data_IF_999156570184
#
_entry.id   IF_999156570184
#
_cell.length_a   1.000
_cell.length_b   1.000
_cell.length_c   1.000
_cell.angle_alpha   90.00
_cell.angle_beta   90.00
_cell.angle_gamma   90.00
#
_symmetry.space_group_name_H-M   'P 1'
#
loop_
_entity.id
_entity.type
_entity.pdbx_description
1 polymer ?
#
# COMPACT_ATOMS: atom_id res chain seq x y z
N UNK A 1 20.66 14.23 -7.25
CA UNK A 1 19.20 14.14 -6.70
C UNK A 1 18.95 15.92 -6.50
N UNK A 2 19.84 16.82 -7.37
CA UNK A 2 20.14 17.94 -7.31
C UNK A 2 19.07 19.45 -8.28
N UNK A 3 18.29 18.60 -9.14
CA UNK A 3 17.58 19.20 -10.46
C UNK A 3 16.01 19.58 -9.97
N UNK A 4 15.92 19.51 -8.48
CA UNK A 4 14.45 20.15 -7.78
C UNK A 4 13.41 19.46 -8.39
N UNK A 5 13.43 18.37 -9.50
CA UNK A 5 12.72 17.35 -9.97
C UNK A 5 11.82 16.65 -9.08
N UNK A 6 10.50 16.60 -9.59
CA UNK A 6 9.80 15.54 -8.53
C UNK A 6 10.06 14.17 -8.58
N UNK A 7 10.82 13.42 -7.16
CA UNK A 7 11.29 12.00 -7.77
C UNK A 7 9.77 11.02 -7.31
N UNK A 8 9.54 10.24 -8.38
CA UNK A 8 9.12 9.17 -8.14
C UNK A 8 10.54 7.75 -7.48
N UNK A 9 9.51 7.16 -6.24
CA UNK A 9 10.62 6.24 -6.02
C UNK A 9 10.74 4.55 -6.75
N UNK A 10 11.98 4.87 -7.23
CA UNK A 10 11.97 3.26 -8.02
C UNK A 10 10.94 2.25 -7.96
N UNK A 11 10.90 1.70 -6.91
CA UNK A 11 9.54 0.56 -6.12
C UNK A 11 8.42 1.07 -6.71
N UNK A 12 8.01 2.62 -6.15
CA UNK A 12 6.64 3.11 -6.91
C UNK A 12 6.52 2.57 -8.37
N UNK A 13 6.95 2.91 -9.45
CA UNK A 13 7.02 3.00 -10.94
C UNK A 13 7.27 1.69 -11.17
N UNK A 14 7.75 0.39 -10.51
CA UNK A 14 7.41 -0.85 -10.62
C UNK A 14 6.52 -1.47 -10.49
N UNK A 15 5.68 -0.94 -9.17
CA UNK A 15 4.29 -1.44 -9.27
C UNK A 15 2.92 -0.70 -9.69
N UNK A 16 3.39 0.01 -9.88
CA UNK A 16 2.21 1.09 -10.84
C UNK A 16 2.23 0.09 -12.11
N UNK A 17 3.57 -0.46 -12.67
CA UNK A 17 3.64 -1.29 -14.03
C UNK A 17 2.56 -2.35 -13.80
N UNK A 18 3.09 -3.34 -12.76
CA UNK A 18 2.67 -4.28 -12.20
C UNK A 18 0.88 -4.33 -12.00
N UNK A 19 0.43 -2.76 -11.36
CA UNK A 19 -0.72 -3.15 -11.69
C UNK A 19 -1.28 -2.69 -12.65
N UNK A 20 -0.88 -1.98 -13.75
CA UNK A 20 -1.38 -1.78 -15.29
C UNK A 20 -1.11 -2.66 -15.93
N UNK A 21 -0.54 -3.81 -15.35
CA UNK A 21 -0.58 -5.30 -16.16
C UNK A 21 -1.81 -6.66 -15.31
N UNK A 22 -1.81 -6.28 -14.95
CA UNK A 22 -2.83 -6.82 -14.14
C UNK A 22 -4.21 -6.69 -14.76
N UNK A 23 -4.57 -7.75 -15.55
CA UNK A 23 -6.08 -7.62 -15.88
C UNK A 23 -7.21 -8.01 -15.37
N UNK A 24 -6.82 -8.98 -14.26
CA UNK A 24 -8.04 -8.73 -12.91
C UNK A 24 -8.61 -7.76 -12.01
N UNK A 25 -7.74 -6.71 -12.06
CA UNK A 25 -8.16 -5.60 -11.48
C UNK A 25 -9.59 -4.96 -12.19
N UNK A 26 -10.28 -4.29 -11.39
CA UNK A 26 -11.62 -3.40 -12.31
C UNK A 26 -11.68 -2.43 -10.88
N UNK A 27 -12.77 -1.10 -11.42
CA UNK A 27 -12.71 0.23 -11.26
C UNK A 27 -14.16 0.25 -10.07
N UNK A 28 -14.83 -1.52 -9.65
CA UNK A 28 -15.50 -1.47 -8.53
C UNK A 28 -15.11 -0.48 -7.19
N UNK A 29 -15.95 -0.16 -6.43
CA UNK A 29 -15.96 0.40 -4.87
C UNK A 29 -15.44 -0.61 -4.07
N UNK A 30 -14.27 -0.33 -3.08
CA UNK A 30 -13.77 -1.01 -2.59
C UNK A 30 -14.65 -0.81 -1.01
N UNK A 31 -14.40 -1.44 0.11
CA UNK A 31 -15.47 -1.27 1.55
C UNK A 31 -15.26 0.29 1.51
N UNK A 32 -16.25 0.70 2.79
CA UNK A 32 -15.98 1.62 3.28
C UNK A 32 -14.70 2.05 4.38
N UNK A 33 -14.00 1.53 4.86
CA UNK A 33 -12.73 1.35 5.05
C UNK A 33 -11.66 1.24 4.51
N UNK A 34 -11.59 0.78 2.87
CA UNK A 34 -10.66 1.16 2.01
C UNK A 34 -10.22 -0.40 1.93
N UNK A 35 -9.20 -0.57 1.03
CA UNK A 35 -8.36 -2.04 1.21
C UNK A 35 -8.33 -2.71 2.08
N UNK A 36 -8.34 -3.69 2.33
CA UNK A 36 -8.13 -4.68 3.49
C UNK A 36 -6.77 -4.65 3.63
N UNK A 37 -5.93 -5.42 2.86
CA UNK A 37 -4.73 -5.15 2.69
C UNK A 37 -3.53 -4.24 3.31
N UNK A 38 -4.20 -2.90 2.23
CA UNK A 38 -3.55 -1.68 2.35
C UNK A 38 -3.95 -1.29 3.94
N UNK A 39 -4.24 -1.52 4.42
CA UNK A 39 -4.84 -0.87 6.36
C UNK A 39 -4.19 -1.75 7.30
N UNK A 40 -4.04 -3.27 6.75
CA UNK A 40 -3.12 -3.96 7.61
C UNK A 40 -1.71 -3.38 7.43
N UNK A 41 -1.63 -3.82 6.57
CA UNK A 41 0.10 -3.78 6.06
C UNK A 41 0.79 -2.11 6.30
N UNK A 42 -0.11 -1.05 6.43
CA UNK A 42 0.02 0.19 7.31
C UNK A 42 -0.11 0.36 8.59
N UNK A 43 -1.12 -0.11 9.45
CA UNK A 43 -0.75 -0.82 11.04
C UNK A 43 0.41 -1.39 11.35
N UNK A 44 0.76 -2.46 10.38
CA UNK A 44 1.88 -3.35 10.55
C UNK A 44 3.25 -2.36 10.76
N UNK A 45 3.18 -1.51 9.61
CA UNK A 45 4.58 -0.40 9.40
C UNK A 45 4.40 0.84 10.98
N UNK A 46 3.15 1.33 11.05
CA UNK A 46 3.24 2.04 12.03
C UNK A 46 3.59 1.65 13.30
N UNK A 47 3.19 0.15 13.57
CA UNK A 47 2.59 -0.04 14.94
C UNK A 47 4.06 -1.24 15.21
N UNK A 48 4.55 -1.77 14.18
CA UNK A 48 5.44 -2.74 14.35
C UNK A 48 4.90 -3.98 13.89
N UNK A 49 5.16 -5.06 13.82
CA UNK A 49 4.97 -6.40 13.62
C UNK A 49 4.28 -7.09 14.48
N UNK A 50 5.14 -6.60 15.92
CA UNK A 50 5.36 -7.20 17.06
C UNK A 50 4.29 -6.75 18.20
N UNK A 51 3.65 -5.51 17.23
CA UNK A 51 2.36 -4.61 18.43
C UNK A 51 1.31 -5.79 18.75
N UNK A 52 1.21 -5.77 20.67
CA UNK A 52 0.31 -5.90 21.29
C UNK A 52 -1.39 -6.37 20.21
N UNK A 53 -1.27 -4.79 19.83
CA UNK A 53 -2.67 -4.40 19.23
C UNK A 53 -2.94 -5.18 17.66
N UNK A 54 -2.07 -5.75 17.24
CA UNK A 54 -1.96 -6.48 15.59
C UNK A 54 -2.02 -8.06 16.22
N UNK A 55 -1.51 -8.21 17.24
CA UNK A 55 -1.54 -9.85 17.58
C UNK A 55 -3.29 -10.27 18.06
N UNK A 56 -3.47 -9.15 19.03
CA UNK A 56 -4.91 -9.15 19.39
C UNK A 56 -6.56 -8.66 18.37
N UNK A 57 -5.68 -8.39 17.25
CA UNK A 57 -6.67 -8.11 15.73
C UNK A 57 -7.67 -6.59 16.36
N UNK A 58 -6.75 -6.06 17.53
CA UNK A 58 -7.39 -4.76 17.79
C UNK A 58 -6.89 -3.25 17.10
#
# INVERSE_FOLDING_TARGET
>A
TDEGQPWVLPVVRKVEKMIADDHSLNHEYLPILGLPEFRSSASKIALGVDSPAIKENR
#
